data_IF_345855134219
#
_entry.id   IF_345855134219
#
_cell.length_a   1.000
_cell.length_b   1.000
_cell.length_c   1.000
_cell.angle_alpha   90.00
_cell.angle_beta   90.00
_cell.angle_gamma   90.00
#
_symmetry.space_group_name_H-M   'P 1'
#
loop_
_entity.id
_entity.type
_entity.pdbx_description
1 polymer ?
#
# COMPACT_ATOMS: atom_id res chain seq x y z
N UNK A 1 -13.32 -32.89 -14.29
CA UNK A 1 -12.28 -32.14 -13.93
C UNK A 1 -12.37 -30.41 -13.47
N UNK A 2 -12.70 -30.15 -12.33
CA UNK A 2 -13.15 -28.76 -11.78
C UNK A 2 -12.03 -27.53 -12.66
N UNK A 3 -11.93 -26.72 -13.41
CA UNK A 3 -11.46 -25.36 -13.90
C UNK A 3 -11.04 -24.76 -12.56
N UNK A 4 -10.12 -24.03 -12.70
CA UNK A 4 -9.83 -23.53 -11.36
C UNK A 4 -9.81 -22.42 -11.83
N UNK A 5 -11.28 -21.57 -11.40
CA UNK A 5 -12.08 -20.27 -11.51
C UNK A 5 -10.89 -19.00 -10.97
N UNK A 6 -10.33 -18.10 -12.03
CA UNK A 6 -9.71 -17.22 -11.46
C UNK A 6 -10.44 -16.52 -10.67
N UNK A 7 -9.75 -16.72 -9.11
CA UNK A 7 -10.64 -15.49 -8.34
C UNK A 7 -10.38 -13.89 -8.73
N UNK A 8 -11.17 -12.97 -8.44
CA UNK A 8 -10.88 -12.03 -8.73
C UNK A 8 -9.96 -11.47 -8.11
N UNK A 9 -8.94 -11.45 -8.81
CA UNK A 9 -7.70 -10.49 -8.66
C UNK A 9 -8.55 -8.65 -8.12
N UNK A 10 -8.49 -8.52 -6.72
CA UNK A 10 -8.87 -7.11 -6.37
C UNK A 10 -7.92 -6.73 -7.17
N UNK A 11 -8.53 -5.40 -8.53
CA UNK A 11 -7.51 -4.82 -9.14
C UNK A 11 -7.00 -3.32 -8.59
N UNK A 12 -7.54 -3.07 -7.77
CA UNK A 12 -7.45 -1.82 -6.96
C UNK A 12 -8.02 -1.87 -5.47
N UNK A 13 -7.42 -1.38 -4.32
CA UNK A 13 -7.04 -1.31 -3.49
C UNK A 13 -7.76 0.32 -2.78
N UNK A 14 -8.91 0.33 -1.98
CA UNK A 14 -8.60 1.80 -1.55
C UNK A 14 -8.66 1.65 0.03
N UNK A 15 -7.77 2.66 0.33
CA UNK A 15 -7.55 2.76 2.46
C UNK A 15 -7.54 4.44 2.57
N UNK A 16 -7.41 4.44 3.81
CA UNK A 16 -7.29 5.97 3.87
C UNK A 16 -6.57 5.76 5.33
N UNK A 17 -5.51 7.01 5.68
CA UNK A 17 -4.73 7.58 5.97
C UNK A 17 -4.47 8.92 6.76
N UNK A 18 -4.58 9.22 8.24
CA UNK A 18 -4.77 10.03 8.91
C UNK A 18 -3.16 10.97 8.63
N UNK A 19 -3.13 12.45 7.92
CA UNK A 19 -1.60 12.83 8.38
C UNK A 19 -1.63 12.86 9.38
N UNK A 20 -0.33 12.67 10.08
CA UNK A 20 -0.24 12.52 11.50
C UNK A 20 -0.24 13.93 11.92
N UNK A 21 0.57 15.05 10.79
CA UNK A 21 0.74 16.35 10.80
C UNK A 21 -0.34 17.12 10.60
N UNK A 22 -0.79 17.22 9.95
CA UNK A 22 -2.13 18.04 9.37
C UNK A 22 -3.49 17.32 9.87
N UNK A 23 -3.87 16.41 10.95
CA UNK A 23 -4.74 15.35 11.15
C UNK A 23 -6.03 15.48 10.31
N UNK A 24 -5.75 15.72 8.20
CA UNK A 24 -6.09 15.30 7.66
C UNK A 24 -6.46 14.33 7.10
N UNK A 25 -7.58 13.26 6.93
CA UNK A 25 -7.94 12.09 6.29
C UNK A 25 -7.33 12.50 4.94
N UNK A 26 -6.74 10.78 4.36
CA UNK A 26 -6.88 11.30 2.92
C UNK A 26 -6.78 9.79 2.23
N UNK A 27 -7.48 9.55 1.22
CA UNK A 27 -7.63 8.37 0.57
C UNK A 27 -7.10 8.08 -0.74
N UNK A 28 -6.56 6.69 -1.13
CA UNK A 28 -5.66 6.58 -1.53
C UNK A 28 -6.36 4.97 -2.59
N UNK A 29 -6.63 5.45 -3.60
CA UNK A 29 -6.79 3.70 -4.29
C UNK A 29 -6.03 3.57 -5.03
N UNK A 30 -5.26 2.24 -5.23
CA UNK A 30 -3.78 1.91 -5.49
C UNK A 30 -4.04 0.35 -6.47
N UNK A 31 -3.00 -0.09 -7.28
CA UNK A 31 -3.69 -1.43 -7.65
C UNK A 31 -2.88 -2.20 -6.48
N UNK A 32 -3.52 -3.62 -6.39
CA UNK A 32 -3.14 -4.58 -5.77
C UNK A 32 -1.66 -4.56 -5.76
N UNK A 33 -1.20 -4.66 -6.28
CA UNK A 33 0.64 -5.21 -6.68
C UNK A 33 1.27 -4.35 -6.32
N UNK A 34 0.63 -2.59 -6.84
CA UNK A 34 1.58 -1.49 -6.18
C UNK A 34 1.48 -1.82 -4.54
N UNK A 35 0.42 -1.78 -4.25
CA UNK A 35 0.43 -1.87 -2.17
C UNK A 35 0.88 -2.74 -1.49
N UNK A 36 1.70 -3.54 -2.40
CA UNK A 36 2.05 -5.02 -1.98
C UNK A 36 4.02 -4.42 -1.90
N UNK A 37 4.46 -3.64 -2.23
CA UNK A 37 5.59 -3.31 -2.81
C UNK A 37 6.25 -1.85 -2.92
N UNK A 38 7.06 -1.65 -1.07
CA UNK A 38 7.21 -0.40 -0.98
C UNK A 38 8.04 0.49 -2.03
N UNK A 39 8.48 0.25 -2.70
CA UNK A 39 9.45 0.60 -3.43
C UNK A 39 8.51 1.16 -4.89
N UNK A 40 6.77 0.68 -5.49
CA UNK A 40 6.34 1.36 -6.23
C UNK A 40 5.47 2.31 -5.33
N UNK A 41 5.08 1.79 -4.03
CA UNK A 41 4.84 3.20 -3.32
C UNK A 41 5.18 4.25 -3.15
N UNK A 42 6.60 4.27 -3.27
CA UNK A 42 7.44 5.26 -2.93
C UNK A 42 7.91 6.37 -4.36
N UNK A 43 7.60 5.42 -5.74
CA UNK A 43 7.50 5.95 -6.80
C UNK A 43 6.28 7.08 -6.95
N UNK A 44 4.59 6.46 -6.12
CA UNK A 44 3.57 6.90 -6.12
C UNK A 44 3.89 8.34 -5.69
N UNK A 45 4.20 7.98 -4.10
CA UNK A 45 4.90 9.02 -3.02
C UNK A 45 5.52 10.59 -3.36
N UNK A 46 6.62 9.92 -4.34
CA UNK A 46 7.22 11.19 -5.15
C UNK A 46 6.33 11.99 -6.18
N UNK A 47 5.64 11.34 -6.95
CA UNK A 47 4.92 11.87 -8.06
C UNK A 47 3.84 12.71 -6.90
N UNK A 48 3.58 12.54 -6.93
CA UNK A 48 2.34 13.40 -5.54
C UNK A 48 3.08 14.17 -4.98
N UNK A 49 4.44 14.28 -4.61
CA UNK A 49 5.09 15.09 -3.72
C UNK A 49 4.95 16.50 -4.65
N UNK A 50 5.32 15.87 -6.20
CA UNK A 50 5.92 16.74 -6.83
C UNK A 50 4.46 17.80 -7.46
N UNK A 51 3.66 17.05 -7.12
CA UNK A 51 2.50 17.67 -7.85
C UNK A 51 1.27 19.22 -7.63
N UNK A 52 0.56 19.47 -8.29
CA UNK A 52 0.05 21.02 -8.12
C UNK A 52 -0.95 20.48 -6.90
N UNK A 53 -2.08 20.98 -5.87
CA UNK A 53 -1.40 22.23 -5.54
C UNK A 53 -0.50 21.60 -4.21
N UNK A 54 0.57 22.30 -4.58
CA UNK A 54 2.20 22.10 -3.24
C UNK A 54 1.65 21.63 -2.24
N UNK A 55 0.83 22.21 -1.32
CA UNK A 55 0.47 22.41 -0.27
C UNK A 55 0.08 20.82 -0.14
N UNK A 56 -1.35 20.84 -0.35
CA UNK A 56 -2.11 19.37 -0.49
C UNK A 56 -1.58 18.25 -0.68
N UNK A 57 -0.41 18.59 -1.81
CA UNK A 57 0.59 17.20 -2.31
C UNK A 57 1.34 16.84 -1.39
N UNK A 58 1.93 17.81 -0.67
CA UNK A 58 3.59 17.69 0.54
C UNK A 58 2.27 16.70 1.21
N UNK A 59 1.22 17.02 2.21
CA UNK A 59 0.81 16.57 3.13
C UNK A 59 -0.01 15.08 2.68
N UNK A 60 -0.45 15.06 1.38
CA UNK A 60 -0.95 13.80 0.84
C UNK A 60 0.22 12.68 0.92
N UNK A 61 1.74 13.03 0.30
CA UNK A 61 2.58 12.69 -0.05
C UNK A 61 3.35 11.90 1.41
N UNK A 62 2.96 12.86 2.15
CA UNK A 62 3.02 12.54 3.96
C UNK A 62 2.17 11.86 4.20
N UNK A 63 1.24 11.51 4.54
CA UNK A 63 0.35 10.35 4.53
C UNK A 63 0.50 9.46 4.04
N UNK A 64 1.23 9.33 2.84
CA UNK A 64 1.40 8.56 1.55
C UNK A 64 2.90 7.77 2.68
N UNK A 65 3.70 8.28 2.81
CA UNK A 65 5.39 7.47 3.30
C UNK A 65 4.74 7.07 4.21
N UNK A 66 3.89 7.69 5.59
CA UNK A 66 3.70 6.62 7.20
C UNK A 66 3.12 5.33 6.19
N UNK A 67 2.49 4.53 5.28
CA UNK A 67 1.69 3.74 5.44
C UNK A 67 3.09 3.28 4.13
N UNK A 68 4.25 3.43 3.39
CA UNK A 68 5.22 2.94 2.90
C UNK A 68 6.07 2.60 4.49
N UNK A 69 6.31 3.24 5.35
CA UNK A 69 6.87 2.80 6.59
C UNK A 69 6.68 1.53 7.36
N UNK A 70 5.36 1.28 7.34
CA UNK A 70 4.50 0.39 7.33
C UNK A 70 4.50 -1.06 6.83
N UNK A 71 4.42 -0.69 5.69
CA UNK A 71 4.71 -1.80 3.92
C UNK A 71 6.22 -2.21 4.25
N UNK A 72 7.46 -1.30 4.33
CA UNK A 72 8.34 -1.73 4.62
C UNK A 72 9.04 -2.46 5.78
N UNK A 73 8.47 -2.18 7.24
CA UNK A 73 8.22 -2.92 8.06
C UNK A 73 7.88 -4.54 8.10
N UNK A 74 6.65 -4.97 6.92
CA UNK A 74 6.08 -6.22 6.73
C UNK A 74 6.86 -6.44 5.61
N UNK A 75 7.68 -6.22 4.63
CA UNK A 75 8.41 -6.65 3.76
C UNK A 75 9.69 -7.27 4.71
N UNK A 76 10.10 -6.30 5.73
CA UNK A 76 11.21 -7.10 6.97
C UNK A 76 10.66 -7.95 7.72
N UNK A 77 9.79 -8.66 7.83
CA UNK A 77 9.22 -9.61 8.71
C UNK A 77 9.04 -8.63 10.62
N UNK A 78 9.06 -7.37 10.32
CA UNK A 78 8.90 -6.84 11.80
C UNK A 78 7.14 -6.77 12.18
N UNK A 79 6.63 -7.28 11.35
CA UNK A 79 4.90 -6.82 11.75
C UNK A 79 4.73 -8.25 10.83
N UNK A 80 3.24 -9.17 11.81
CA UNK A 80 2.91 -10.23 10.85
C UNK A 80 1.86 -9.91 9.66
N UNK A 81 1.44 -8.37 9.97
CA UNK A 81 0.03 -8.81 8.68
C UNK A 81 0.82 -6.68 7.97
N UNK A 82 0.21 -7.17 6.92
CA UNK A 82 0.16 -6.49 6.20
C UNK A 82 -0.71 -4.70 6.54
N UNK A 83 -0.06 -3.72 6.65
CA UNK A 83 -0.81 -2.67 7.22
C UNK A 83 -1.83 -1.97 6.51
N UNK A 84 -2.17 -2.45 5.15
CA UNK A 84 -3.57 -2.06 3.97
C UNK A 84 -3.73 -2.93 3.71
N UNK A 85 -3.45 -4.50 3.58
CA UNK A 85 -4.10 -5.94 3.12
C UNK A 85 -4.09 -6.35 4.63
N UNK A 86 -5.49 -6.06 5.25
CA UNK A 86 -5.26 -6.95 6.52
C UNK A 86 -5.48 -8.26 6.56
N UNK A 87 -6.08 -9.04 5.31
CA UNK A 87 -6.05 -10.40 5.11
C UNK A 87 -4.77 -11.33 4.54
N UNK A 88 -3.84 -10.29 4.59
CA UNK A 88 -2.00 -10.81 4.27
C UNK A 88 -1.75 -10.98 5.33
N UNK A 89 -1.18 -12.43 5.81
CA UNK A 89 0.11 -12.69 6.42
C UNK A 89 1.17 -11.76 6.42
N UNK A 90 2.25 -12.62 7.24
CA UNK A 90 3.50 -11.93 6.91
C UNK A 90 4.42 -11.69 5.28
N UNK A 91 5.19 -11.26 4.91
CA UNK A 91 5.54 -11.06 3.83
C UNK A 91 6.02 -12.63 3.23
N UNK A 92 7.00 -13.78 3.68
CA UNK A 92 7.16 -14.65 3.45
C UNK A 92 6.03 -15.71 3.15
N UNK A 93 4.96 -15.35 3.63
CA UNK A 93 3.94 -16.38 3.60
C UNK A 93 3.01 -15.84 2.29
N UNK A 94 3.15 -14.28 2.41
CA UNK A 94 2.24 -13.47 1.01
C UNK A 94 2.98 -13.70 -0.02
N UNK A 95 4.78 -13.89 -0.05
CA UNK A 95 5.35 -14.65 -1.06
C UNK A 95 5.17 -15.77 -1.77
N UNK A 96 4.92 -16.83 -0.59
CA UNK A 96 4.78 -17.67 -1.55
C UNK A 96 3.31 -18.46 -2.00
N UNK A 97 2.38 -17.41 -1.45
CA UNK A 97 1.42 -17.13 -2.44
C UNK A 97 1.41 -17.00 -3.56
N UNK A 98 2.41 -15.92 -3.96
CA UNK A 98 2.68 -15.77 -5.48
C UNK A 98 2.94 -16.30 -6.21
N UNK A 99 3.91 -17.69 -5.83
CA UNK A 99 4.30 -18.88 -6.28
C UNK A 99 3.58 -20.25 -6.90
N UNK A 100 2.30 -20.21 -6.38
CA UNK A 100 1.10 -20.75 -6.43
C UNK A 100 0.01 -20.82 -7.74
#
# INVERSE_FOLDING_TARGET
MSEPTPEPKEATVTFYHLCPVTRMQHSFTLDHDVVLSSEKLEEIAKKIRYSWPRKMSEERSRALMEVIYKVIAWEKDATSKHPVLLKLGSYPEAKKRKLV
#
